data_IF_154775095654
#
_entry.id   IF_154775095654
#
_cell.length_a   1.000
_cell.length_b   1.000
_cell.length_c   1.000
_cell.angle_alpha   90.00
_cell.angle_beta   90.00
_cell.angle_gamma   90.00
#
_symmetry.space_group_name_H-M   'P 1'
#
loop_
_entity.id
_entity.type
_entity.pdbx_description
1 polymer ?
#
# COMPACT_ATOMS: atom_id res chain seq x y z
N UNK A 1 3.00 -22.16 2.65
CA UNK A 1 2.33 -20.94 1.91
C UNK A 1 1.50 -21.56 1.34
N UNK A 2 0.32 -21.17 1.56
CA UNK A 2 -0.95 -21.14 0.76
C UNK A 2 -1.29 -20.41 0.12
N UNK A 3 -1.54 -20.32 -1.51
CA UNK A 3 -1.89 -19.07 -2.34
C UNK A 3 -3.33 -19.56 -3.24
N UNK A 4 -4.13 -18.88 -3.41
CA UNK A 4 -5.24 -19.53 -5.11
C UNK A 4 -4.51 -18.79 -6.27
N UNK A 5 -4.59 -19.42 -6.36
CA UNK A 5 -4.37 -19.01 -7.96
C UNK A 5 -4.95 -18.47 -9.23
N UNK A 6 -5.40 -17.06 -9.34
CA UNK A 6 -6.36 -16.66 -10.41
C UNK A 6 -6.26 -17.22 -11.38
N UNK A 7 -6.85 -17.37 -12.44
CA UNK A 7 -7.18 -17.65 -13.84
C UNK A 7 -6.42 -16.55 -14.94
N UNK A 8 -6.52 -15.41 -14.58
CA UNK A 8 -5.86 -14.05 -15.03
C UNK A 8 -4.20 -14.05 -14.55
N UNK A 9 -3.92 -14.82 -13.36
CA UNK A 9 -2.44 -14.52 -13.42
C UNK A 9 -1.71 -15.70 -12.62
N UNK A 10 -1.88 -16.81 -13.76
CA UNK A 10 -1.60 -17.89 -13.75
C UNK A 10 0.06 -17.84 -14.37
N UNK A 11 1.01 -17.81 -13.20
CA UNK A 11 2.40 -17.98 -13.75
C UNK A 11 3.01 -19.46 -14.60
N UNK A 12 3.52 -19.32 -15.76
CA UNK A 12 4.26 -20.36 -16.34
C UNK A 12 4.44 -21.48 -15.63
N UNK A 13 4.56 -22.80 -16.06
CA UNK A 13 5.00 -23.68 -15.40
C UNK A 13 6.60 -24.10 -15.11
N UNK A 14 7.06 -23.02 -15.78
CA UNK A 14 8.65 -23.01 -15.78
C UNK A 14 8.98 -21.80 -14.42
N UNK A 15 8.36 -20.45 -14.57
CA UNK A 15 8.53 -20.09 -13.26
C UNK A 15 7.97 -20.35 -12.22
N UNK A 16 6.81 -21.22 -12.19
CA UNK A 16 6.44 -22.18 -11.24
C UNK A 16 7.34 -22.90 -10.57
N UNK A 17 8.27 -23.57 -11.32
CA UNK A 17 9.09 -24.44 -11.02
C UNK A 17 10.39 -23.48 -10.39
N UNK A 18 10.65 -22.51 -10.99
CA UNK A 18 11.57 -21.48 -9.97
C UNK A 18 11.07 -20.72 -9.06
N UNK A 19 10.29 -20.55 -9.05
CA UNK A 19 9.60 -19.91 -7.58
C UNK A 19 9.64 -20.46 -6.53
N UNK A 20 9.30 -22.10 -6.81
CA UNK A 20 9.13 -23.43 -5.77
C UNK A 20 10.47 -23.87 -5.48
N UNK A 21 11.32 -23.56 -5.96
CA UNK A 21 12.55 -23.80 -5.89
C UNK A 21 13.41 -22.97 -4.74
N UNK A 22 13.11 -21.57 -5.43
CA UNK A 22 13.72 -20.56 -4.90
C UNK A 22 12.59 -20.34 -3.07
N UNK A 23 11.84 -20.91 -3.04
CA UNK A 23 10.94 -20.77 -1.80
C UNK A 23 11.10 -21.66 -0.96
N UNK A 24 11.52 -22.99 -1.36
CA UNK A 24 11.84 -24.27 -0.50
C UNK A 24 13.59 -23.72 -0.01
N UNK A 25 14.40 -23.32 -0.91
CA UNK A 25 15.36 -22.72 -0.49
C UNK A 25 15.99 -21.82 1.08
N UNK A 26 14.45 -21.29 0.73
CA UNK A 26 14.12 -20.06 1.86
C UNK A 26 13.63 -20.81 2.97
N UNK A 27 13.48 -22.62 2.94
CA UNK A 27 12.36 -22.71 4.18
C UNK A 27 10.96 -23.26 3.90
N UNK A 28 10.38 -22.32 2.67
CA UNK A 28 9.20 -22.21 2.70
C UNK A 28 8.51 -23.31 1.48
N UNK A 29 8.02 -23.85 1.83
CA UNK A 29 7.11 -24.98 1.17
C UNK A 29 5.45 -24.49 1.15
N UNK A 30 5.18 -24.27 -0.70
CA UNK A 30 4.48 -23.66 -1.35
C UNK A 30 3.08 -24.41 -1.93
N UNK A 31 2.02 -24.80 -1.38
CA UNK A 31 1.22 -24.94 -1.91
C UNK A 31 -0.15 -24.08 -2.36
N UNK A 32 0.14 -23.89 -4.11
CA UNK A 32 -0.65 -23.38 -4.92
C UNK A 32 -1.95 -23.95 -4.79
N UNK A 33 -3.65 -23.08 -4.64
CA UNK A 33 -4.87 -23.70 -4.91
C UNK A 33 -5.02 -23.09 -5.90
N UNK A 34 -6.19 -23.88 -6.84
CA UNK A 34 -6.67 -23.00 -7.82
C UNK A 34 -7.71 -22.06 -7.17
N UNK A 35 -8.20 -20.98 -7.91
CA UNK A 35 -9.38 -20.42 -7.62
C UNK A 35 -10.35 -19.86 -8.61
N UNK A 36 -11.57 -20.67 -8.03
CA UNK A 36 -12.24 -20.95 -9.36
C UNK A 36 -13.06 -19.56 -9.25
N UNK A 37 -13.76 -19.11 -10.42
CA UNK A 37 -14.53 -17.92 -10.71
C UNK A 37 -15.30 -18.96 -12.15
N UNK A 38 -16.66 -17.52 -12.05
CA UNK A 38 -17.73 -17.79 -13.05
C UNK A 38 -18.99 -18.67 -12.40
N UNK A 39 -19.81 -18.79 -13.05
CA UNK A 39 -21.03 -19.53 -13.12
C UNK A 39 -20.74 -20.66 -11.66
N UNK A 40 -21.91 -21.04 -10.91
CA UNK A 40 -21.75 -21.66 -10.06
C UNK A 40 -20.74 -21.07 -8.77
N UNK A 41 -20.68 -20.05 -8.82
CA UNK A 41 -19.41 -19.39 -8.09
C UNK A 41 -19.44 -19.60 -6.61
N UNK A 42 -20.40 -20.05 -6.05
CA UNK A 42 -20.56 -20.37 -4.43
C UNK A 42 -20.48 -21.76 -4.57
N UNK A 43 -21.05 -22.67 -4.99
CA UNK A 43 -20.64 -24.03 -4.87
C UNK A 43 -18.81 -24.44 -4.99
N UNK A 44 -17.80 -23.64 -6.40
CA UNK A 44 -16.93 -23.49 -6.33
C UNK A 44 -16.36 -22.97 -5.26
N UNK A 45 -17.02 -22.06 -4.79
CA UNK A 45 -16.07 -21.32 -3.51
C UNK A 45 -15.96 -22.25 -2.47
N UNK A 46 -16.97 -22.59 -2.34
CA UNK A 46 -17.36 -23.87 -0.81
C UNK A 46 -16.19 -24.78 -1.71
N UNK A 47 -15.93 -25.58 -2.32
CA UNK A 47 -15.15 -26.51 -3.11
C UNK A 47 -13.10 -25.64 -2.51
N UNK A 48 -13.29 -24.51 -3.01
CA UNK A 48 -12.22 -24.04 -2.85
C UNK A 48 -12.01 -23.87 -1.25
N UNK A 49 -12.71 -23.95 -0.35
CA UNK A 49 -12.97 -23.90 1.14
C UNK A 49 -12.46 -24.92 1.44
N UNK A 50 -13.28 -25.72 0.95
CA UNK A 50 -13.19 -27.43 1.49
C UNK A 50 -11.30 -27.96 1.42
N UNK A 51 -11.17 -27.87 0.07
CA UNK A 51 -9.65 -28.05 -0.46
C UNK A 51 -8.80 -27.37 0.21
N UNK A 52 -8.96 -26.22 0.79
CA UNK A 52 -7.81 -25.48 1.50
C UNK A 52 -8.08 -26.15 2.93
N UNK A 53 -9.03 -26.47 3.57
CA UNK A 53 -9.23 -26.71 5.11
C UNK A 53 -8.41 -28.21 5.39
N UNK A 54 -8.84 -29.52 4.04
CA UNK A 54 -8.13 -30.49 4.43
C UNK A 54 -6.62 -30.55 4.09
N UNK A 55 -6.40 -29.17 2.95
CA UNK A 55 -4.77 -29.01 2.95
C UNK A 55 -4.17 -28.47 4.46
N UNK A 56 -4.86 -27.74 4.91
CA UNK A 56 -4.40 -27.28 6.59
C UNK A 56 -4.49 -28.33 7.35
N UNK A 57 -5.59 -29.27 7.28
CA UNK A 57 -5.20 -30.35 8.61
C UNK A 57 -4.41 -31.34 7.90
N UNK A 58 -4.12 -31.55 6.84
CA UNK A 58 -2.73 -32.58 6.37
C UNK A 58 -1.25 -31.92 6.66
N UNK A 59 -1.50 -30.45 6.87
CA UNK A 59 -0.17 -29.47 6.92
C UNK A 59 -0.12 -29.76 8.62
N UNK A 60 -1.23 -28.99 9.09
CA UNK A 60 -1.41 -29.46 10.50
C UNK A 60 -0.57 -30.40 11.51
N UNK A 61 -0.94 -31.56 11.06
CA UNK A 61 -0.55 -32.97 11.38
C UNK A 61 0.66 -33.02 10.97
N UNK A 62 1.38 -33.33 9.79
CA UNK A 62 2.43 -33.60 9.23
C UNK A 62 3.51 -32.42 9.59
N UNK A 63 3.44 -31.48 10.04
CA UNK A 63 4.19 -30.23 10.28
C UNK A 63 4.12 -29.75 11.81
N UNK A 64 3.54 -30.03 12.51
CA UNK A 64 2.71 -29.91 14.01
C UNK A 64 2.87 -27.94 14.05
N UNK A 65 2.03 -27.60 12.83
CA UNK A 65 2.22 -25.96 12.81
C UNK A 65 1.15 -25.49 14.26
N UNK A 66 1.44 -24.44 14.55
CA UNK A 66 0.97 -23.98 15.75
C UNK A 66 0.20 -22.73 15.18
N UNK A 67 0.19 -22.37 14.39
CA UNK A 67 -0.60 -20.90 14.07
C UNK A 67 -0.95 -20.87 12.52
N UNK A 68 -1.71 -20.06 11.90
CA UNK A 68 -2.29 -19.46 10.84
C UNK A 68 -2.12 -17.96 10.86
N UNK A 69 -1.01 -17.79 9.83
CA UNK A 69 -0.66 -16.45 9.07
C UNK A 69 -1.87 -16.07 8.13
N UNK A 70 -2.61 -14.77 8.17
CA UNK A 70 -3.53 -14.77 7.15
C UNK A 70 -3.46 -13.07 6.64
N UNK A 71 -3.23 -13.19 5.56
CA UNK A 71 -3.09 -11.89 5.01
C UNK A 71 -4.35 -11.17 4.67
N UNK A 72 -4.82 -10.11 4.75
CA UNK A 72 -6.02 -9.65 4.39
C UNK A 72 -7.40 -10.31 4.93
N UNK A 73 -8.36 -9.72 4.68
CA UNK A 73 -9.56 -10.05 5.87
C UNK A 73 -10.38 -11.64 4.91
N UNK A 74 -10.19 -11.39 3.97
CA UNK A 74 -10.81 -12.61 2.88
C UNK A 74 -9.88 -13.99 3.38
N UNK A 75 -8.54 -13.92 3.70
CA UNK A 75 -7.56 -15.07 3.84
C UNK A 75 -7.90 -15.32 5.57
N UNK A 76 -8.01 -14.02 5.95
CA UNK A 76 -8.35 -14.14 7.95
C UNK A 76 -9.58 -15.00 8.20
N UNK A 77 -10.88 -14.39 7.57
CA UNK A 77 -11.93 -15.81 7.62
C UNK A 77 -12.18 -16.89 7.65
N UNK A 78 -11.44 -17.38 6.19
CA UNK A 78 -10.79 -18.71 6.48
C UNK A 78 -9.84 -19.05 7.43
N UNK A 79 -9.41 -18.32 7.71
CA UNK A 79 -7.88 -18.93 8.55
C UNK A 79 -8.57 -19.08 10.31
N UNK A 80 -9.49 -18.27 10.48
CA UNK A 80 -10.56 -18.21 11.89
C UNK A 80 -11.24 -19.58 11.94
N UNK A 81 -11.77 -20.00 10.68
CA UNK A 81 -12.32 -21.21 11.09
C UNK A 81 -11.21 -22.05 10.83
N UNK A 82 -10.16 -22.79 10.09
CA UNK A 82 -9.43 -23.31 9.93
C UNK A 82 -8.53 -23.73 11.95
N UNK A 83 -8.18 -22.41 11.83
CA UNK A 83 -7.83 -22.39 13.57
C UNK A 83 -8.48 -22.92 14.41
N UNK A 84 -9.31 -22.20 14.51
CA UNK A 84 -10.35 -23.29 15.84
C UNK A 84 -10.70 -24.68 15.45
N UNK A 85 -10.95 -25.07 14.30
CA UNK A 85 -11.22 -26.47 14.30
C UNK A 85 -9.87 -27.52 14.53
N UNK A 86 -8.80 -26.76 14.08
CA UNK A 86 -7.49 -27.22 14.42
C UNK A 86 -6.54 -27.13 15.84
N UNK A 87 -7.28 -26.14 16.68
CA UNK A 87 -6.64 -25.54 17.81
C UNK A 87 -5.47 -24.76 17.93
N UNK A 88 -5.20 -24.28 16.60
CA UNK A 88 -4.70 -22.72 15.95
C UNK A 88 -4.34 -21.55 16.56
N UNK A 89 -3.29 -20.98 16.60
CA UNK A 89 -3.55 -19.19 16.81
C UNK A 89 -3.79 -18.68 15.49
N UNK A 90 -4.49 -17.80 15.25
CA UNK A 90 -4.95 -16.81 14.54
C UNK A 90 -4.39 -15.60 14.44
N UNK A 91 -3.25 -15.42 13.43
CA UNK A 91 -3.04 -14.09 13.24
C UNK A 91 -3.25 -13.44 11.69
N UNK A 92 -4.08 -12.44 12.12
CA UNK A 92 -4.87 -11.66 10.56
C UNK A 92 -3.71 -10.48 10.68
N UNK A 93 -3.06 -10.36 9.47
CA UNK A 93 -1.71 -9.67 8.81
C UNK A 93 -2.81 -8.31 7.95
N UNK A 94 -2.37 -7.24 7.59
CA UNK A 94 -2.87 -6.16 6.97
C UNK A 94 -4.31 -5.91 6.70
N UNK A 95 -4.92 -5.66 7.69
CA UNK A 95 -6.37 -5.77 8.24
C UNK A 95 -6.38 -4.30 7.55
N UNK A 96 -7.60 -3.91 6.72
CA UNK A 96 -8.35 -2.79 5.96
C UNK A 96 -9.71 -2.73 5.73
N UNK A 97 -10.33 -1.59 5.94
CA UNK A 97 -11.58 -2.35 6.05
C UNK A 97 -11.97 -2.17 4.32
N UNK A 98 -11.88 -2.74 3.77
CA UNK A 98 -11.85 -2.97 2.04
C UNK A 98 -13.28 -2.05 1.62
N UNK A 99 -14.47 -2.66 1.85
CA UNK A 99 -15.82 -2.60 1.70
C UNK A 99 -16.15 -1.38 1.85
N UNK A 100 -15.37 -1.02 3.24
CA UNK A 100 -15.88 1.15 3.25
C UNK A 100 -15.47 1.40 2.42
N UNK A 101 -14.09 1.01 1.90
CA UNK A 101 -13.35 2.27 0.65
C UNK A 101 -13.98 2.59 -0.19
N UNK A 102 -14.39 1.38 -0.85
CA UNK A 102 -15.63 0.75 -1.95
C UNK A 102 -16.75 1.20 -2.17
N UNK A 103 -17.62 1.70 -0.42
CA UNK A 103 -18.86 2.16 -0.60
C UNK A 103 -18.69 3.91 -0.50
N UNK A 104 -17.39 4.49 -0.03
CA UNK A 104 -17.08 5.64 0.43
C UNK A 104 -17.27 6.72 -0.71
N UNK A 105 -16.57 5.69 -2.06
CA UNK A 105 -15.76 5.99 -3.55
C UNK A 105 -17.39 5.96 -4.18
N UNK A 106 -18.10 5.71 -3.97
CA UNK A 106 -19.31 4.90 -4.91
C UNK A 106 -19.12 4.13 -5.78
N UNK A 107 -18.31 2.73 -5.78
CA UNK A 107 -17.75 2.07 -6.46
C UNK A 107 -18.72 0.85 -5.96
N UNK A 108 -19.32 0.62 -4.78
CA UNK A 108 -20.56 -0.09 -4.58
C UNK A 108 -21.16 0.45 -3.90
N UNK A 109 -22.63 0.38 -3.85
CA UNK A 109 -23.80 0.60 -2.83
C UNK A 109 -23.56 -0.08 -1.74
N UNK A 110 -23.90 0.22 -0.70
CA UNK A 110 -24.30 -0.13 0.79
C UNK A 110 -25.16 -1.19 0.99
N UNK A 111 -26.36 -0.93 0.20
CA UNK A 111 -27.65 -1.72 -0.07
C UNK A 111 -27.50 -2.91 -1.01
N UNK A 112 -26.00 -3.07 -1.68
CA UNK A 112 -25.75 -4.48 -2.45
C UNK A 112 -25.56 -5.59 -1.81
N UNK A 113 -25.61 -6.74 -2.18
CA UNK A 113 -25.43 -8.03 -1.03
C UNK A 113 -23.76 -8.28 -1.31
N UNK A 114 -22.92 -7.75 -2.10
CA UNK A 114 -21.69 -7.26 -2.19
C UNK A 114 -20.94 -7.10 -1.07
N UNK A 115 -21.50 -5.66 -1.03
CA UNK A 115 -21.10 -5.07 0.59
C UNK A 115 -21.28 -5.65 1.37
N UNK A 116 -22.94 -6.25 1.72
CA UNK A 116 -23.70 -6.58 3.03
C UNK A 116 -22.24 -7.89 3.41
N UNK A 117 -22.01 -8.51 2.77
CA UNK A 117 -21.65 -9.79 2.80
C UNK A 117 -20.00 -9.57 2.83
N UNK A 118 -19.31 -8.63 1.82
CA UNK A 118 -17.91 -8.21 2.47
C UNK A 118 -17.49 -7.61 3.65
N UNK A 119 -18.44 -7.00 4.23
CA UNK A 119 -18.36 -6.09 4.91
C UNK A 119 -18.32 -7.30 6.67
N UNK A 120 -19.40 -8.07 6.50
CA UNK A 120 -19.76 -9.08 7.72
C UNK A 120 -18.37 -9.94 7.38
N UNK A 121 -17.74 -10.17 6.46
CA UNK A 121 -16.79 -11.34 6.53
C UNK A 121 -15.56 -10.20 6.96
N UNK A 122 -15.32 -9.01 6.72
CA UNK A 122 -14.02 -8.11 7.19
C UNK A 122 -14.67 -8.27 8.66
N UNK A 123 -15.52 -7.58 9.38
CA UNK A 123 -16.02 -7.35 10.93
C UNK A 123 -15.96 -8.69 11.31
N UNK A 124 -16.02 -9.93 10.94
CA UNK A 124 -15.81 -11.18 11.60
C UNK A 124 -14.29 -11.42 11.65
N UNK A 125 -13.64 -11.21 10.52
CA UNK A 125 -12.09 -11.35 10.79
C UNK A 125 -11.45 -10.20 11.82
N UNK A 126 -11.70 -9.50 12.13
CA UNK A 126 -11.89 -8.13 12.59
C UNK A 126 -12.19 -8.12 14.11
N UNK A 127 -12.93 -8.89 14.33
CA UNK A 127 -13.01 -9.39 15.29
C UNK A 127 -12.76 -10.58 16.53
N UNK A 128 -12.64 -11.91 15.50
CA UNK A 128 -12.15 -13.35 16.31
C UNK A 128 -10.39 -13.53 15.71
N UNK A 129 -9.68 -12.96 15.17
CA UNK A 129 -8.44 -12.78 15.40
C UNK A 129 -7.57 -13.31 16.32
N UNK A 130 -6.45 -13.74 17.08
CA UNK A 130 -6.09 -13.84 18.34
C UNK A 130 -5.07 -13.13 18.15
N UNK A 131 -4.57 -12.44 16.97
CA UNK A 131 -3.53 -11.23 16.98
C UNK A 131 -4.34 -10.19 15.65
N UNK A 132 -4.36 -9.31 15.73
CA UNK A 132 -5.01 -8.16 14.46
C UNK A 132 -4.13 -7.47 14.13
N UNK A 133 -3.19 -7.57 13.41
CA UNK A 133 -2.23 -6.17 12.68
C UNK A 133 -2.79 -5.53 11.55
N UNK A 134 -2.83 -4.35 12.07
CA UNK A 134 -3.84 -2.94 10.93
C UNK A 134 -2.60 -1.86 11.32
N UNK A 135 -3.28 -0.91 9.91
CA UNK A 135 -2.06 -0.10 9.41
C UNK A 135 -2.07 1.29 10.41
N UNK A 136 -3.16 1.35 11.41
CA UNK A 136 -3.22 2.94 11.49
C UNK A 136 -3.58 2.96 13.08
N UNK A 137 -3.25 3.55 14.07
CA UNK A 137 -4.35 4.00 15.34
C UNK A 137 -5.52 4.03 15.24
N UNK A 138 -6.01 4.15 14.10
CA UNK A 138 -7.05 5.02 13.98
C UNK A 138 -8.41 3.19 14.25
N UNK A 139 -7.91 2.64 12.72
CA UNK A 139 -8.27 1.06 13.03
C UNK A 139 -8.05 0.08 14.31
N UNK A 140 -7.02 0.40 15.02
CA UNK A 140 -6.75 -0.28 16.25
C UNK A 140 -8.37 0.02 17.07
N UNK A 141 -8.73 1.46 17.25
CA UNK A 141 -9.51 2.03 17.62
C UNK A 141 -10.70 1.30 17.29
N UNK A 142 -10.79 1.47 16.13
CA UNK A 142 -12.11 0.94 15.52
C UNK A 142 -12.60 -0.57 16.06
N UNK A 143 -11.21 -1.25 15.77
CA UNK A 143 -11.31 -2.72 16.32
C UNK A 143 -12.04 -3.11 17.49
N UNK A 144 -11.62 -2.43 18.36
CA UNK A 144 -11.41 -2.60 19.72
C UNK A 144 -13.09 -2.15 19.97
N UNK A 145 -13.53 -0.97 19.64
CA UNK A 145 -15.32 -1.17 19.78
C UNK A 145 -15.83 -1.62 18.25
N UNK A 146 -15.50 -2.45 18.05
CA UNK A 146 -16.35 -3.73 17.86
C UNK A 146 -16.06 -5.02 18.58
N UNK A 147 -15.43 -4.70 19.58
CA UNK A 147 -15.89 -5.99 20.03
C UNK A 147 -14.19 -6.96 19.64
N UNK A 148 -13.02 -6.84 19.45
CA UNK A 148 -11.89 -7.60 19.05
C UNK A 148 -11.59 -8.62 20.06
N UNK A 149 -11.50 -9.60 20.26
CA UNK A 149 -11.34 -10.44 21.03
C UNK A 149 -9.57 -10.91 21.19
N UNK A 150 -8.88 -10.29 20.36
CA UNK A 150 -7.62 -10.69 20.78
C UNK A 150 -6.67 -9.61 20.89
N UNK A 151 -5.03 -9.50 20.59
CA UNK A 151 -4.62 -8.26 20.59
C UNK A 151 -4.74 -7.72 19.56
N UNK A 152 -4.95 -6.44 19.11
CA UNK A 152 -5.21 -5.74 18.58
C UNK A 152 -3.92 -4.52 18.22
N UNK A 153 -2.87 -5.15 16.92
CA UNK A 153 -1.48 -4.05 17.21
C UNK A 153 -1.71 -3.44 16.27
N UNK A 154 -0.63 -1.99 15.86
CA UNK A 154 -0.53 -1.00 15.07
C UNK A 154 0.74 -1.99 14.12
N UNK A 155 0.46 -2.14 13.13
CA UNK A 155 1.40 -2.43 12.16
C UNK A 155 1.26 -2.06 10.46
N UNK A 156 1.79 -0.73 10.85
CA UNK A 156 1.46 0.23 9.14
C UNK A 156 2.44 -0.64 7.97
N UNK A 157 1.76 -0.40 6.68
CA UNK A 157 2.13 -1.12 5.31
C UNK A 157 3.98 -0.69 5.74
N UNK A 158 5.02 -1.71 5.81
CA UNK A 158 6.03 -1.40 6.01
C UNK A 158 7.19 -1.52 4.56
N UNK A 159 8.26 -1.01 4.20
CA UNK A 159 9.13 -0.76 3.25
C UNK A 159 10.30 -1.41 3.79
N UNK A 160 11.11 -1.89 3.25
CA UNK A 160 12.53 -2.35 3.50
C UNK A 160 13.29 -1.57 3.54
N UNK A 161 14.19 -1.02 5.05
CA UNK A 161 14.90 0.58 5.11
C UNK A 161 16.13 0.38 4.34
N UNK A 162 17.07 -1.24 4.17
CA UNK A 162 18.28 -1.53 3.50
C UNK A 162 17.95 -1.35 1.56
N UNK A 163 16.96 -1.72 1.36
CA UNK A 163 16.65 -1.64 -0.30
C UNK A 163 16.08 -0.26 -0.42
N UNK A 164 15.32 0.62 0.34
CA UNK A 164 14.87 2.04 0.10
C UNK A 164 15.75 3.16 0.57
N UNK A 165 16.83 3.55 -0.15
CA UNK A 165 17.51 4.57 0.36
C UNK A 165 17.73 5.22 -0.83
N UNK A 166 18.06 6.35 -0.69
CA UNK A 166 18.40 7.85 -1.30
C UNK A 166 19.64 7.55 -2.00
N UNK A 167 19.90 7.54 -3.48
CA UNK A 167 20.37 6.83 -4.66
C UNK A 167 21.27 7.94 -4.95
N UNK A 168 21.86 8.40 -4.75
CA UNK A 168 23.23 10.07 -5.68
C UNK A 168 23.15 9.99 -6.74
N UNK A 169 23.51 8.41 -7.69
CA UNK A 169 23.97 7.81 -8.81
C UNK A 169 22.74 8.35 -9.54
N UNK A 170 21.61 7.83 -8.64
CA UNK A 170 20.17 7.03 -9.36
C UNK A 170 19.52 8.71 -9.82
N UNK A 171 20.30 9.33 -8.69
CA UNK A 171 19.12 11.07 -8.87
C UNK A 171 20.02 11.31 -10.01
N UNK A 172 21.42 11.46 -10.45
CA UNK A 172 21.97 11.69 -11.58
C UNK A 172 21.66 11.81 -12.76
N UNK A 173 21.45 10.31 -12.72
CA UNK A 173 21.33 9.27 -13.69
C UNK A 173 19.88 9.66 -14.49
N UNK A 174 18.91 9.73 -13.85
CA UNK A 174 17.56 10.27 -13.88
C UNK A 174 17.03 11.27 -14.71
N UNK A 175 18.01 12.52 -13.74
CA UNK A 175 17.59 14.21 -13.91
C UNK A 175 18.98 14.70 -15.19
N UNK A 176 19.48 13.21 -15.65
CA UNK A 176 20.37 13.94 -17.26
C UNK A 176 19.71 13.36 -17.86
N UNK A 177 18.92 12.03 -17.98
CA UNK A 177 18.32 11.70 -18.67
C UNK A 177 17.05 12.55 -19.79
N UNK A 178 16.26 13.49 -18.89
CA UNK A 178 15.35 14.26 -18.64
C UNK A 178 16.01 15.62 -18.43
N UNK A 179 16.90 16.00 -18.71
CA UNK A 179 17.29 17.39 -18.85
C UNK A 179 16.66 18.29 -17.29
N UNK A 180 17.00 17.65 -16.07
CA UNK A 180 16.15 17.76 -14.72
C UNK A 180 16.87 18.72 -14.20
N UNK A 181 18.26 19.56 -14.43
CA UNK A 181 18.85 20.35 -13.82
C UNK A 181 18.70 21.13 -13.13
N UNK A 182 17.95 22.01 -13.21
CA UNK A 182 17.10 23.38 -12.77
C UNK A 182 15.72 23.23 -12.87
N UNK A 183 15.15 21.95 -12.64
CA UNK A 183 13.47 21.40 -12.64
C UNK A 183 13.31 21.20 -10.90
N UNK A 184 12.37 21.48 -10.58
CA UNK A 184 11.67 21.27 -9.34
C UNK A 184 10.87 19.71 -9.47
N UNK A 185 11.11 18.72 -9.36
CA UNK A 185 10.84 17.52 -9.63
C UNK A 185 9.37 16.76 -8.83
N UNK A 186 7.91 16.73 -9.28
CA UNK A 186 7.21 16.10 -8.64
C UNK A 186 7.43 14.15 -9.15
N UNK A 187 7.28 13.38 -8.11
CA UNK A 187 6.46 12.07 -8.62
C UNK A 187 5.48 11.42 -8.02
N UNK A 188 4.61 10.89 -8.49
CA UNK A 188 3.62 9.95 -8.51
C UNK A 188 3.78 8.54 -8.82
N UNK A 189 4.14 7.52 -7.75
CA UNK A 189 4.21 6.30 -8.10
C UNK A 189 2.97 5.62 -7.60
N UNK A 190 1.93 4.78 -9.00
CA UNK A 190 0.50 3.87 -8.70
C UNK A 190 -0.26 4.09 -10.04
N UNK A 191 -1.42 3.38 -9.45
CA UNK A 191 -2.80 3.61 -10.29
C UNK A 191 -3.44 5.00 -9.59
N UNK A 192 -3.56 5.02 -10.90
CA UNK A 192 -4.86 6.27 -11.39
C UNK A 192 -6.27 5.88 -11.32
N UNK A 193 -7.32 6.37 -10.68
CA UNK A 193 -8.56 5.86 -10.84
C UNK A 193 -8.90 4.96 -9.52
N UNK A 194 -10.09 4.60 -9.34
CA UNK A 194 -10.71 3.42 -8.12
C UNK A 194 -10.46 4.39 -6.68
N UNK A 195 -9.74 3.91 -6.47
CA UNK A 195 -9.19 3.79 -5.22
C UNK A 195 -8.53 5.39 -4.90
N UNK A 196 -8.04 6.16 -6.20
CA UNK A 196 -7.04 6.81 -6.01
C UNK A 196 -7.68 8.08 -7.10
N UNK A 197 -7.69 9.26 -6.67
CA UNK A 197 -7.26 10.52 -7.92
C UNK A 197 -6.73 9.91 -9.16
N UNK A 198 -7.98 10.39 -10.20
CA UNK A 198 -7.43 10.41 -11.77
C UNK A 198 -7.14 11.90 -11.96
N UNK A 199 -7.89 12.11 -12.62
CA UNK A 199 -8.38 13.60 -12.90
C UNK A 199 -7.93 14.97 -12.13
N UNK A 200 -7.56 14.72 -10.88
CA UNK A 200 -7.73 15.76 -10.11
C UNK A 200 -5.61 15.54 -9.91
N UNK A 201 -5.31 14.58 -10.35
CA UNK A 201 -3.70 14.07 -10.38
C UNK A 201 -3.57 15.87 -11.24
N UNK A 202 -4.40 14.90 -12.36
CA UNK A 202 -3.44 16.33 -13.67
C UNK A 202 -3.71 17.88 -13.37
N UNK A 203 -4.83 17.65 -12.85
CA UNK A 203 -5.65 19.57 -12.24
C UNK A 203 -4.68 20.16 -11.43
N UNK A 204 -4.06 18.74 -10.39
CA UNK A 204 -2.65 19.49 -9.48
C UNK A 204 -1.67 19.53 -9.57
N UNK A 205 -1.23 19.17 -10.93
CA UNK A 205 0.07 19.19 -11.69
C UNK A 205 0.30 20.37 -12.43
N UNK A 206 -1.22 20.62 -13.04
CA UNK A 206 -1.45 21.77 -14.24
C UNK A 206 -1.40 23.15 -12.97
N UNK A 207 -1.99 23.13 -11.73
CA UNK A 207 -2.11 23.94 -10.69
C UNK A 207 -0.97 24.39 -10.23
N UNK A 208 -0.16 23.69 -10.03
CA UNK A 208 1.66 23.48 -9.45
C UNK A 208 2.46 23.69 -10.26
N UNK A 209 1.92 23.72 -11.75
CA UNK A 209 2.88 24.25 -12.81
C UNK A 209 2.80 25.76 -12.92
N UNK A 210 1.16 26.47 -12.69
CA UNK A 210 1.34 27.44 -13.41
C UNK A 210 1.77 28.60 -12.11
N UNK A 211 1.50 27.88 -11.08
CA UNK A 211 2.29 28.46 -9.69
C UNK A 211 3.76 28.69 -9.83
N UNK A 212 4.18 27.62 -10.49
CA UNK A 212 6.11 27.31 -10.49
C UNK A 212 6.26 26.89 -11.81
N UNK A 213 6.46 27.70 -12.73
CA UNK A 213 7.09 27.27 -13.96
C UNK A 213 7.73 25.79 -14.03
N UNK A 214 8.66 26.17 -12.87
CA UNK A 214 9.70 25.20 -12.78
C UNK A 214 9.62 23.77 -12.96
N UNK A 215 8.63 23.11 -11.93
CA UNK A 215 8.02 21.71 -12.08
C UNK A 215 8.54 21.14 -13.34
N UNK A 216 9.06 20.02 -13.25
CA UNK A 216 8.36 18.85 -14.49
C UNK A 216 7.93 17.53 -12.98
N UNK A 217 7.21 16.45 -13.80
CA UNK A 217 6.30 15.57 -13.21
C UNK A 217 7.18 14.70 -14.11
N UNK A 218 7.19 13.18 -13.13
CA UNK A 218 7.28 11.46 -13.17
C UNK A 218 6.48 10.82 -12.78
N UNK A 219 5.61 10.39 -13.70
CA UNK A 219 4.29 9.63 -13.39
C UNK A 219 5.16 8.14 -13.69
N UNK A 220 4.69 7.22 -12.83
CA UNK A 220 5.01 6.08 -12.75
C UNK A 220 3.61 5.39 -12.66
N UNK A 221 2.64 4.38 -13.99
CA UNK A 221 1.57 3.96 -13.56
C UNK A 221 1.41 2.84 -14.09
N UNK A 222 0.49 2.09 -13.66
CA UNK A 222 -0.11 0.57 -14.82
C UNK A 222 -1.20 0.85 -15.25
N UNK A 223 -1.31 2.21 -15.44
CA UNK A 223 -2.99 2.62 -16.32
C UNK A 223 -2.64 2.41 -17.66
N UNK A 224 -3.05 2.32 -18.77
CA UNK A 224 -3.14 2.74 -20.23
C UNK A 224 -2.29 3.93 -20.70
N UNK A 225 -1.11 3.82 -20.85
CA UNK A 225 -0.34 5.55 -20.77
C UNK A 225 -0.75 6.19 -21.84
N UNK A 226 -1.37 6.25 -23.12
CA UNK A 226 -1.71 6.99 -23.99
C UNK A 226 -3.37 7.89 -23.11
N UNK A 227 -4.32 7.06 -22.09
CA UNK A 227 -5.23 7.53 -21.14
C UNK A 227 -4.46 8.83 -20.88
N UNK A 228 -3.52 8.17 -20.29
CA UNK A 228 -2.99 9.31 -18.59
C UNK A 228 -2.06 10.96 -19.71
N UNK A 229 -1.84 10.11 -20.88
CA UNK A 229 -1.27 11.47 -21.89
C UNK A 229 -2.53 11.96 -21.96
N UNK A 230 -3.43 11.44 -22.51
CA UNK A 230 -4.83 12.87 -22.84
C UNK A 230 -4.84 13.44 -22.10
N UNK A 231 -4.88 12.88 -20.46
CA UNK A 231 -5.26 13.14 -19.41
C UNK A 231 -5.03 14.35 -19.03
N UNK A 232 -3.37 14.49 -19.01
CA UNK A 232 -2.40 15.37 -18.69
C UNK A 232 -1.92 16.56 -19.74
N UNK A 233 -2.51 16.49 -21.24
CA UNK A 233 -2.91 17.58 -22.04
C UNK A 233 -4.33 18.06 -22.18
N UNK A 234 -5.04 17.06 -21.89
CA UNK A 234 -6.42 17.89 -21.76
C UNK A 234 -6.58 19.09 -20.04
N UNK A 235 -5.15 18.55 -19.27
CA UNK A 235 -5.61 19.27 -18.22
C UNK A 235 -4.27 20.87 -18.60
N UNK A 236 -3.93 20.58 -19.95
CA UNK A 236 -3.31 22.08 -20.39
C UNK A 236 -1.91 21.80 -19.79
N UNK A 237 -1.17 20.75 -19.55
CA UNK A 237 0.08 20.46 -19.41
C UNK A 237 0.73 19.85 -21.06
N UNK A 238 1.83 20.74 -21.33
CA UNK A 238 2.75 20.43 -22.48
C UNK A 238 3.31 19.25 -22.01
N UNK A 239 3.81 18.36 -22.93
CA UNK A 239 4.66 17.16 -23.31
C UNK A 239 6.04 17.20 -22.86
N UNK A 240 6.09 18.52 -22.58
CA UNK A 240 7.95 18.57 -22.18
C UNK A 240 7.84 19.06 -20.44
N UNK A 241 6.62 19.27 -19.86
CA UNK A 241 6.57 19.35 -18.68
C UNK A 241 6.46 17.75 -17.37
N UNK A 242 6.12 17.16 -18.82
CA UNK A 242 6.06 15.45 -17.77
C UNK A 242 7.14 14.46 -18.40
N UNK A 243 6.88 13.55 -17.75
CA UNK A 243 7.33 11.73 -18.72
C UNK A 243 6.02 10.88 -17.57
N UNK A 244 6.00 10.06 -18.29
CA UNK A 244 4.34 9.02 -18.28
C UNK A 244 4.85 7.59 -18.42
N UNK A 245 5.58 6.27 -17.83
CA UNK A 245 5.35 5.17 -18.06
C UNK A 245 5.05 4.43 -17.11
N UNK A 246 4.77 3.34 -17.58
CA UNK A 246 4.72 2.39 -17.32
C UNK A 246 5.57 1.83 -15.94
N UNK A 247 5.06 0.43 -15.26
CA UNK A 247 6.26 -0.53 -14.04
C UNK A 247 7.50 -0.57 -14.65
N UNK A 248 8.05 -0.18 -13.42
CA UNK A 248 9.50 0.55 -13.70
C UNK A 248 10.01 -1.32 -13.22
N UNK A 249 11.29 -1.67 -13.21
CA UNK A 249 11.72 -2.44 -12.37
C UNK A 249 12.09 -1.79 -11.35
N UNK A 250 12.53 -3.09 -10.17
CA UNK A 250 12.53 -2.24 -8.71
C UNK A 250 13.31 -2.02 -8.26
N UNK A 251 14.20 -1.68 -8.80
CA UNK A 251 15.57 -1.29 -8.70
C UNK A 251 15.11 0.05 -9.19
N UNK A 252 14.91 0.43 -10.58
CA UNK A 252 15.10 1.63 -11.21
C UNK A 252 13.80 2.79 -10.88
N UNK A 253 12.63 1.52 -10.23
CA UNK A 253 12.18 2.69 -8.92
C UNK A 253 12.54 3.41 -8.17
N UNK A 254 13.68 3.54 -7.21
CA UNK A 254 13.96 3.66 -6.21
C UNK A 254 15.24 5.02 -6.70
N UNK A 255 15.72 4.91 -8.45
CA UNK A 255 16.36 5.97 -8.63
C UNK A 255 15.54 6.82 -9.36
N UNK A 256 14.29 6.91 -9.99
CA UNK A 256 13.43 7.69 -10.00
C UNK A 256 12.52 7.91 -9.03
N UNK A 257 12.30 7.42 -7.37
CA UNK A 257 12.31 8.24 -6.21
C UNK A 257 13.45 9.51 -5.53
N UNK A 258 14.57 9.06 -6.06
CA UNK A 258 15.79 9.72 -5.57
C UNK A 258 15.61 10.96 -6.25
N UNK A 259 15.54 10.75 -8.02
CA UNK A 259 15.71 12.04 -8.65
C UNK A 259 14.70 12.76 -8.25
N UNK A 260 13.44 12.76 -7.38
CA UNK A 260 12.53 13.61 -7.25
C UNK A 260 12.59 14.68 -5.92
N UNK A 261 12.03 15.66 -6.07
CA UNK A 261 12.15 16.65 -5.36
C UNK A 261 10.88 16.70 -4.08
N UNK A 262 9.99 16.55 -4.19
CA UNK A 262 8.77 15.86 -3.58
C UNK A 262 7.73 14.49 -4.24
N UNK A 263 7.27 13.92 -3.72
CA UNK A 263 6.26 12.86 -3.71
C UNK A 263 5.12 13.22 -3.61
N UNK A 264 3.99 12.39 -4.65
CA UNK A 264 2.45 12.39 -4.49
C UNK A 264 1.56 11.39 -3.61
N UNK A 265 0.96 11.58 -2.96
CA UNK A 265 0.25 10.22 -2.55
C UNK A 265 -1.02 10.85 -2.73
N UNK A 266 -1.87 10.02 -4.11
CA UNK A 266 -2.93 10.43 -4.70
C UNK A 266 -4.36 9.47 -3.90
N UNK A 267 -4.38 9.90 -2.51
CA UNK A 267 -5.44 9.09 -1.82
C UNK A 267 -6.61 10.20 -1.73
N UNK A 268 -8.06 10.40 -2.22
CA UNK A 268 -9.23 10.49 -1.94
C UNK A 268 -9.39 11.07 -0.41
N UNK A 269 -9.61 12.08 0.31
CA UNK A 269 -10.47 12.30 1.42
C UNK A 269 -11.38 11.66 2.32
N UNK A 270 -11.90 10.72 2.10
CA UNK A 270 -12.95 10.28 2.27
C UNK A 270 -12.97 9.58 3.57
N UNK A 271 -13.95 9.47 4.83
CA UNK A 271 -13.99 9.03 6.64
C UNK A 271 -13.35 7.63 6.70
N UNK A 272 -12.98 6.74 5.86
CA UNK A 272 -12.48 5.54 5.77
C UNK A 272 -10.75 5.94 5.76
N UNK A 273 -10.41 6.67 5.05
CA UNK A 273 -9.02 6.40 3.99
C UNK A 273 -8.48 6.47 5.85
N UNK A 274 -8.47 7.39 6.62
CA UNK A 274 -8.07 7.30 7.82
C UNK A 274 -7.18 5.67 8.65
N UNK A 275 -8.03 4.71 8.23
CA UNK A 275 -7.72 3.22 8.37
C UNK A 275 -6.60 2.55 7.19
N UNK A 276 -6.41 3.30 6.32
CA UNK A 276 -5.56 3.26 5.08
C UNK A 276 -4.54 3.42 5.26
N UNK A 277 -3.21 2.58 5.31
CA UNK A 277 -2.02 2.81 5.25
C UNK A 277 -0.79 2.84 3.87
N UNK A 278 -0.95 3.94 2.84
CA UNK A 278 -0.58 3.76 1.65
C UNK A 278 1.20 3.36 1.71
N UNK A 279 1.85 2.55 1.15
CA UNK A 279 2.88 1.90 0.85
C UNK A 279 4.30 3.23 0.04
N UNK A 280 3.68 4.16 -0.41
CA UNK A 280 4.76 5.04 -1.31
C UNK A 280 4.87 6.18 0.11
N UNK A 281 4.37 6.55 0.64
CA UNK A 281 4.91 7.45 1.96
C UNK A 281 5.88 6.54 2.74
N UNK A 282 5.84 5.82 2.56
CA UNK A 282 7.05 4.82 3.23
C UNK A 282 7.73 4.80 2.03
N UNK A 283 7.88 4.56 1.19
CA UNK A 283 8.96 4.40 0.63
C UNK A 283 9.57 5.88 0.34
N UNK A 284 8.36 7.04 -0.09
CA UNK A 284 9.17 8.42 -0.30
C UNK A 284 10.29 8.43 1.07
N UNK A 285 9.73 8.58 2.10
CA UNK A 285 10.12 8.61 3.65
C UNK A 285 11.89 8.19 3.57
N UNK A 286 11.83 6.90 3.40
CA UNK A 286 12.53 6.00 3.12
C UNK A 286 14.37 5.84 2.20
N UNK A 287 13.71 7.36 0.96
CA UNK A 287 14.39 7.95 0.16
C UNK A 287 14.78 9.07 0.29
N UNK A 288 14.51 9.43 1.59
CA UNK A 288 14.59 10.79 2.10
C UNK A 288 14.03 11.95 1.19
N UNK A 289 12.25 11.71 0.83
CA UNK A 289 11.55 12.30 -0.06
C UNK A 289 11.06 12.87 0.61
N UNK A 290 9.96 14.16 1.18
CA UNK A 290 8.92 14.87 1.18
C UNK A 290 7.47 14.29 0.60
N UNK A 291 6.57 14.74 0.96
CA UNK A 291 5.62 14.36 0.57
C UNK A 291 4.29 15.23 0.01
N UNK A 292 3.49 15.16 -0.62
CA UNK A 292 2.12 15.99 -1.04
C UNK A 292 0.69 14.82 -0.21
N UNK A 293 0.02 14.83 0.64
CA UNK A 293 -1.15 14.15 1.03
C UNK A 293 -2.34 14.72 1.14
N UNK A 294 -3.77 14.04 1.44
CA UNK A 294 -4.79 15.12 1.85
C UNK A 294 -5.18 14.35 3.34
N UNK A 295 -5.63 15.76 3.72
CA UNK A 295 -6.03 15.25 5.07
C UNK A 295 -6.62 14.32 5.40
N UNK A 296 -6.58 13.66 6.92
CA UNK A 296 -7.42 12.44 6.98
C UNK A 296 -6.86 10.90 6.11
N UNK A 297 -5.50 10.83 5.58
CA UNK A 297 -5.13 9.64 5.09
C UNK A 297 -3.93 9.01 5.90
N UNK A 298 -4.43 8.15 6.75
CA UNK A 298 -3.81 7.59 7.44
C UNK A 298 -3.50 8.18 8.55
N UNK A 299 -1.96 7.83 9.12
CA UNK A 299 -1.34 9.00 9.99
C UNK A 299 -0.50 9.93 9.13
N UNK A 300 -0.79 10.15 7.44
CA UNK A 300 0.75 10.49 7.27
C UNK A 300 0.51 11.84 6.87
N UNK A 301 -0.86 12.23 7.32
CA UNK A 301 -0.88 13.71 7.29
C UNK A 301 -0.03 14.63 8.94
N UNK A 302 -0.51 13.83 9.77
CA UNK A 302 -0.13 13.95 11.11
C UNK A 302 1.44 14.00 10.91
N UNK A 303 2.08 13.30 10.37
CA UNK A 303 3.38 13.01 10.20
C UNK A 303 4.06 14.12 9.13
N UNK A 304 3.30 14.75 8.53
CA UNK A 304 3.62 15.22 7.06
C UNK A 304 3.79 16.86 8.03
N UNK A 305 2.76 17.31 9.07
CA UNK A 305 2.60 18.09 9.31
C UNK A 305 3.77 18.49 10.70
N UNK A 306 3.73 17.52 11.72
CA UNK A 306 3.92 17.41 13.03
C UNK A 306 5.88 17.37 12.62
N UNK A 307 6.59 16.72 11.75
CA UNK A 307 7.81 16.48 11.22
C UNK A 307 8.22 17.49 10.41
N UNK A 308 7.38 18.49 9.66
CA UNK A 308 7.54 18.99 8.54
C UNK A 308 7.96 18.21 7.64
N UNK A 309 7.59 16.91 7.04
CA UNK A 309 8.14 16.19 6.21
C UNK A 309 7.05 16.31 4.77
N UNK A 310 6.27 16.68 4.65
CA UNK A 310 4.97 16.95 3.77
C UNK A 310 4.52 18.05 3.72
N UNK A 311 3.07 18.08 2.74
CA UNK A 311 2.20 19.48 2.50
C UNK A 311 0.89 18.40 3.02
N UNK A 312 -0.08 19.06 3.49
CA UNK A 312 -1.44 18.57 3.84
C UNK A 312 -2.48 19.54 2.74
N UNK A 313 -2.91 18.98 2.00
CA UNK A 313 -4.10 19.59 1.23
C UNK A 313 -5.36 18.72 1.68
N UNK A 314 -6.62 19.89 1.87
CA UNK A 314 -7.60 18.79 1.96
C UNK A 314 -8.50 18.85 1.02
N UNK A 315 -7.84 18.81 -0.09
CA UNK A 315 -8.05 18.44 -1.46
C UNK A 315 -6.81 19.07 -2.67
N UNK A 316 -7.05 17.99 -4.46
CA UNK A 316 -6.32 18.73 -5.03
C UNK A 316 -6.68 19.74 -6.05
N UNK A 317 -8.20 20.76 -5.50
CA UNK A 317 -8.19 21.65 -6.33
C UNK A 317 -7.47 23.10 -6.17
N UNK A 318 -7.89 23.76 -7.35
CA UNK A 318 -6.52 24.46 -7.55
C UNK A 318 -6.51 25.60 -6.23
N UNK A 319 -7.70 25.72 -5.81
CA UNK A 319 -7.30 27.30 -4.47
C UNK A 319 -6.78 26.05 -3.27
N UNK A 320 -7.12 25.14 -3.03
CA UNK A 320 -6.07 24.40 -1.79
C UNK A 320 -4.55 24.25 -2.36
N UNK A 321 -4.10 24.22 -3.76
CA UNK A 321 -3.07 24.24 -4.04
C UNK A 321 -2.38 25.30 -3.67
N UNK A 322 -2.72 26.67 -4.30
CA UNK A 322 -2.39 28.17 -4.13
C UNK A 322 -2.42 28.08 -2.76
N UNK A 323 -2.70 27.90 -1.66
CA UNK A 323 -3.26 28.17 -0.29
C UNK A 323 -1.93 27.30 0.33
N UNK A 324 -1.09 26.02 -0.21
CA UNK A 324 -0.49 25.44 0.23
C UNK A 324 1.21 25.42 -0.32
N UNK A 325 1.36 26.48 -1.53
CA UNK A 325 2.10 26.79 -2.53
C UNK A 325 3.69 27.65 -1.29
N UNK A 326 3.32 28.09 -0.38
CA UNK A 326 4.07 28.69 0.35
C UNK A 326 4.82 27.22 1.24
N UNK A 327 4.12 26.78 1.33
CA UNK A 327 4.57 25.06 2.61
C UNK A 327 5.32 24.00 1.44
N UNK A 328 4.77 24.21 -0.13
CA UNK A 328 5.68 23.44 -0.87
C UNK A 328 7.24 24.40 -1.50
N UNK A 329 6.80 25.35 -1.70
CA UNK A 329 8.15 26.23 -1.63
C UNK A 329 9.04 26.09 -0.50
N UNK A 330 8.63 26.41 0.45
CA UNK A 330 9.58 25.85 1.85
C UNK A 330 10.32 24.94 1.86
N UNK A 331 9.58 24.07 1.76
CA UNK A 331 10.26 22.37 1.01
C UNK A 331 11.53 22.42 0.10
N UNK A 332 10.91 22.73 -0.89
CA UNK A 332 11.35 22.68 -2.01
C UNK A 332 13.17 23.40 -2.01
N UNK A 333 12.89 24.75 -0.69
CA UNK A 333 14.06 25.79 -1.21
C UNK A 333 15.06 25.37 0.15
N UNK A 334 14.71 24.55 0.78
CA UNK A 334 15.15 24.16 1.79
C UNK A 334 16.34 22.90 1.36
N UNK A 335 17.39 22.80 2.29
CA UNK A 335 18.68 22.45 2.43
C UNK A 335 18.64 20.67 2.09
N UNK A 336 18.74 20.33 1.49
CA UNK A 336 18.52 18.97 0.51
C UNK A 336 18.54 17.76 1.41
N UNK A 337 20.03 17.87 2.02
CA UNK A 337 20.40 16.85 3.14
C UNK A 337 20.04 16.85 4.16
N UNK A 338 19.16 18.36 4.52
CA UNK A 338 18.00 18.20 6.18
C UNK A 338 17.15 17.72 5.86
N UNK A 339 16.30 18.39 5.08
CA UNK A 339 15.32 17.35 4.32
C UNK A 339 15.43 15.95 4.23
N UNK A 340 16.26 15.86 3.52
CA UNK A 340 16.21 14.16 3.12
C UNK A 340 16.47 13.41 4.49
N UNK A 341 17.36 14.05 5.42
CA UNK A 341 17.73 13.28 6.66
C UNK A 341 16.25 13.16 7.51
N UNK A 342 15.65 14.02 7.66
CA UNK A 342 14.46 14.12 8.53
C UNK A 342 13.17 13.43 8.21
N UNK A 343 12.90 12.76 6.53
CA UNK A 343 12.62 12.51 5.99
C UNK A 343 12.68 10.92 6.36
N UNK A 344 13.90 10.57 6.27
CA UNK A 344 14.50 8.82 6.59
C UNK A 344 14.45 8.42 7.78
N UNK A 345 14.57 10.41 8.46
CA UNK A 345 14.63 9.50 10.13
C UNK A 345 12.61 9.51 10.70
N UNK A 346 11.77 9.84 9.99
CA UNK A 346 10.27 9.46 10.10
C UNK A 346 10.19 8.00 9.76
N UNK A 347 10.54 7.65 7.88
CA UNK A 347 10.78 6.70 7.31
C UNK A 347 10.99 5.38 8.29
N UNK A 348 12.29 5.85 9.26
CA UNK A 348 13.07 4.33 10.22
C UNK A 348 11.87 4.32 11.02
N UNK A 349 11.10 5.43 11.78
CA UNK A 349 10.56 5.40 13.25
C UNK A 349 8.86 4.75 13.02
N UNK A 350 8.26 5.36 11.72
CA UNK A 350 7.10 4.52 10.92
C UNK A 350 7.12 3.58 10.19
N UNK A 351 8.25 3.91 8.97
CA UNK A 351 8.04 2.67 8.11
C UNK A 351 8.59 1.58 7.24
N UNK A 352 9.72 1.93 8.38
CA UNK A 352 10.35 0.87 8.19
C UNK A 352 10.43 -0.83 8.70
N UNK A 353 10.57 -1.83 7.48
CA UNK A 353 10.12 -2.79 7.98
C UNK A 353 10.45 -3.85 9.34
N UNK A 354 11.77 -3.44 10.20
CA UNK A 354 12.28 -3.79 11.01
C UNK A 354 11.73 -3.77 11.86
N UNK A 355 10.48 -2.39 12.28
CA UNK A 355 9.41 -2.04 13.31
C UNK A 355 8.15 -3.39 13.17
N UNK A 356 7.88 -4.07 12.14
CA UNK A 356 6.62 -4.79 11.53
C UNK A 356 7.69 -5.96 12.19
N UNK A 357 8.68 -6.46 12.06
CA UNK A 357 9.35 -7.43 12.38
C UNK A 357 9.33 -7.93 13.81
N UNK A 358 9.61 -6.99 14.42
CA UNK A 358 10.03 -6.89 15.97
C UNK A 358 8.81 -7.26 16.46
N UNK A 359 7.41 -6.83 16.01
CA UNK A 359 6.03 -7.27 16.51
C UNK A 359 6.02 -8.71 16.55
N UNK A 360 6.28 -9.15 15.10
CA UNK A 360 5.99 -10.59 14.43
C UNK A 360 7.21 -11.08 15.06
N UNK A 361 8.18 -11.20 15.17
CA UNK A 361 8.97 -11.86 16.19
C UNK A 361 8.30 -12.00 17.84
N UNK A 362 7.88 -11.03 18.56
CA UNK A 362 7.55 -11.20 19.66
C UNK A 362 6.15 -12.26 19.60
N UNK A 363 5.08 -12.20 18.33
CA UNK A 363 4.39 -12.44 18.40
C UNK A 363 4.48 -14.40 18.53
N UNK A 364 5.71 -14.48 17.43
CA UNK A 364 5.78 -15.78 17.41
C UNK A 364 6.45 -16.24 18.67
N UNK A 365 7.06 -15.24 19.36
CA UNK A 365 7.52 -15.83 20.47
C UNK A 365 6.57 -15.94 21.71
N UNK A 366 5.56 -15.44 21.88
CA UNK A 366 4.60 -15.71 22.92
C UNK A 366 3.47 -17.08 22.42
N UNK A 367 4.04 -17.33 21.02
CA UNK A 367 2.96 -18.83 20.50
C UNK A 367 3.74 -19.91 20.76
N UNK A 368 5.26 -19.64 20.47
CA UNK A 368 6.08 -20.92 20.66
C UNK A 368 6.99 -21.24 21.92
N UNK A 369 6.74 -20.12 22.64
CA UNK A 369 7.21 -20.65 24.34
C UNK A 369 6.17 -21.14 25.40
N UNK A 370 4.92 -21.12 24.95
CA UNK A 370 4.06 -22.20 25.49
C UNK A 370 3.74 -23.58 24.34
#
# INVERSE_FOLDING_TARGET
LITFEQENFKITGDEKRKLRYDLTKSGIYWYPLNYHTGELSLLKKLYDFINALLLVGKIRISKNTKAIFAFTNISASFGIIFSKIFSMKMIVYSYEPHSFFMAELDLWSKKSLKYKLLSSIEKFAGINGDYILTGTKYMVKELKLWGAKGKVIRAPTSVDEFDFTFREKGRKRIRARFKLFNRDVLIYIGKLGDLYFKDEVAELCKSLFDLRKNFFFLIVTSNNLDEINSLFQSAGLDSENYFITGNLAYDELKDYISSADIGLSAVPPTPSQKYRSPTKVGEYLLCGLPYITCKGISEDDLYAEKYNVGVVLENFNKDNVRESMKKVNSLLEEEKNDIRKRCRKVGLDYRAKSNVDKILFKIYSEIFST
#
